data_IF_655081692125
#
_entry.id   IF_655081692125
#
_cell.length_a   1.000
_cell.length_b   1.000
_cell.length_c   1.000
_cell.angle_alpha   90.00
_cell.angle_beta   90.00
_cell.angle_gamma   90.00
#
_symmetry.space_group_name_H-M   'P 1'
#
loop_
_entity.id
_entity.type
_entity.pdbx_description
1 polymer ?
#
# COMPACT_ATOMS: atom_id res chain seq x y z
N UNK A 1 -8.82 1.08 -15.10
CA UNK A 1 -7.92 2.98 -14.72
C UNK A 1 -6.82 2.71 -14.01
N UNK A 2 -5.87 3.49 -13.90
CA UNK A 2 -4.50 3.42 -12.64
C UNK A 2 -6.18 4.50 -11.12
N UNK A 3 -7.18 4.52 -11.37
CA UNK A 3 -7.68 5.50 -10.54
C UNK A 3 -8.97 3.90 -9.88
N UNK A 4 -8.86 3.17 -10.16
CA UNK A 4 -9.83 2.18 -10.22
C UNK A 4 -8.67 1.38 -8.61
N UNK A 5 -9.99 1.24 -7.55
CA UNK A 5 -9.51 -0.12 -6.68
C UNK A 5 -10.62 -1.11 -6.31
N UNK A 6 -10.19 -1.88 -5.83
CA UNK A 6 -10.39 -3.11 -5.57
C UNK A 6 -11.76 -3.31 -4.44
N UNK A 7 -11.44 -2.03 -3.82
CA UNK A 7 -11.88 -2.39 -2.49
C UNK A 7 -11.32 -2.46 -1.23
N UNK A 8 -9.94 -3.18 -1.38
CA UNK A 8 -9.18 -3.72 0.22
C UNK A 8 -9.25 -2.60 0.67
N UNK A 9 -9.34 -3.39 2.18
CA UNK A 9 -8.81 -2.62 3.32
C UNK A 9 -7.05 -2.99 3.71
N UNK A 10 -6.58 -1.91 4.19
CA UNK A 10 -4.80 -2.47 4.77
C UNK A 10 -4.70 -3.51 5.80
N UNK A 11 -5.86 -3.70 6.49
CA UNK A 11 -5.60 -5.27 7.63
C UNK A 11 -6.09 -6.36 6.36
N UNK A 12 -6.31 -6.29 5.69
CA UNK A 12 -6.37 -7.78 4.33
C UNK A 12 -4.58 -7.84 3.64
N UNK A 13 -3.55 -6.93 4.11
CA UNK A 13 -2.40 -6.65 3.64
C UNK A 13 -1.50 -8.20 4.93
N UNK A 14 -2.16 -8.55 5.72
CA UNK A 14 -1.29 -9.04 6.84
C UNK A 14 -0.42 -8.57 7.36
N UNK A 15 -0.20 -7.09 7.54
CA UNK A 15 0.90 -6.23 8.53
C UNK A 15 1.03 -6.69 9.97
N UNK A 16 1.79 -6.37 10.13
CA UNK A 16 2.24 -6.11 12.06
C UNK A 16 1.26 -5.11 12.05
N UNK A 17 0.84 -5.41 13.51
CA UNK A 17 -0.07 -4.44 14.30
C UNK A 17 0.33 -3.25 14.60
N UNK A 18 1.88 -2.79 14.16
CA UNK A 18 2.52 -1.90 14.71
C UNK A 18 2.67 -0.56 13.95
N UNK A 19 2.91 -1.67 12.54
CA UNK A 19 2.54 -1.17 11.14
C UNK A 19 0.80 0.06 10.78
N UNK A 20 0.27 -1.26 11.08
CA UNK A 20 -1.45 -0.73 10.98
C UNK A 20 -1.72 0.25 11.50
N UNK A 21 -1.16 0.27 12.75
CA UNK A 21 -1.88 1.62 13.63
C UNK A 21 -0.54 2.79 13.49
N UNK A 22 0.43 2.72 12.86
CA UNK A 22 1.29 4.02 12.34
C UNK A 22 0.38 4.29 11.02
N UNK A 23 -0.36 3.77 10.02
CA UNK A 23 -0.85 4.15 8.58
C UNK A 23 -1.74 4.33 9.19
N UNK A 24 -3.04 4.19 10.31
CA UNK A 24 -3.95 5.03 10.47
C UNK A 24 -3.74 6.17 11.30
N UNK A 25 -3.00 6.47 12.24
CA UNK A 25 -2.50 7.59 12.49
C UNK A 25 -1.86 8.57 12.09
N UNK A 26 -1.33 8.56 10.25
CA UNK A 26 -0.79 8.71 9.41
C UNK A 26 -2.29 9.55 8.51
N UNK A 27 -3.46 9.12 8.91
CA UNK A 27 -4.79 9.70 8.55
C UNK A 27 -4.93 8.68 7.18
N UNK A 28 -4.31 7.72 6.87
CA UNK A 28 -4.80 6.63 5.76
C UNK A 28 -5.28 5.71 5.71
N UNK A 29 -6.83 5.54 5.85
CA UNK A 29 -7.75 5.31 6.21
C UNK A 29 -7.96 3.42 5.07
N UNK A 30 -8.03 4.06 3.78
CA UNK A 30 -7.82 3.00 2.29
C UNK A 30 -6.72 3.05 1.91
N UNK A 31 -6.24 2.17 1.31
CA UNK A 31 -5.19 2.10 0.38
C UNK A 31 -6.07 2.79 -0.93
N UNK A 32 -4.80 3.49 -1.74
CA UNK A 32 -4.86 4.04 -3.21
C UNK A 32 -5.18 2.97 -4.15
N UNK A 33 -5.87 3.11 -5.16
CA UNK A 33 -5.16 2.08 -6.56
C UNK A 33 -4.16 1.06 -6.50
N UNK A 34 -2.74 2.41 -6.15
CA UNK A 34 -1.42 2.03 -6.89
C UNK A 34 -0.68 1.26 -5.69
N UNK A 35 -1.90 1.53 -4.81
CA UNK A 35 -1.09 0.79 -3.00
C UNK A 35 -1.68 -0.78 -2.82
N UNK A 36 -2.96 -0.59 -3.21
CA UNK A 36 -3.82 -1.99 -3.26
C UNK A 36 -3.02 -2.86 -4.44
N UNK A 37 -2.47 -2.27 -5.93
CA UNK A 37 -2.20 -3.26 -6.53
C UNK A 37 -0.54 -3.68 -6.20
N UNK A 38 0.34 -2.73 -5.75
CA UNK A 38 1.50 -2.89 -5.31
C UNK A 38 2.10 -3.61 -4.23
N UNK A 39 1.29 -3.11 -2.79
CA UNK A 39 1.79 -3.79 -1.80
C UNK A 39 2.04 -5.18 -1.63
N UNK A 40 0.43 -6.33 -1.64
CA UNK A 40 0.18 -7.82 -1.60
C UNK A 40 1.61 -8.24 -2.48
N UNK A 41 1.80 -7.25 -4.13
CA UNK A 41 3.01 -8.24 -4.89
C UNK A 41 4.46 -7.88 -4.15
N UNK A 42 4.47 -6.52 -3.30
CA UNK A 42 5.63 -6.28 -2.93
C UNK A 42 5.91 -7.00 -1.69
N UNK A 43 5.10 -7.42 -1.15
CA UNK A 43 4.95 -8.31 0.56
C UNK A 43 5.69 -9.84 -0.08
N UNK A 44 5.53 -10.12 -1.32
CA UNK A 44 5.90 -11.30 -2.20
C UNK A 44 7.24 -11.30 -2.38
N UNK A 45 7.94 -10.26 -2.19
CA UNK A 45 9.50 -10.78 -2.58
C UNK A 45 9.59 -10.30 -3.89
N UNK A 46 8.83 -10.16 -4.54
CA UNK A 46 8.88 -9.40 -6.11
C UNK A 46 9.13 -8.12 -6.33
N UNK A 47 9.66 -8.02 -7.52
CA UNK A 47 10.01 -6.71 -7.65
C UNK A 47 8.85 -6.10 -8.97
N UNK A 48 8.91 -5.03 -8.98
CA UNK A 48 7.55 -4.05 -9.28
C UNK A 48 8.13 -3.15 -10.37
N UNK A 49 7.73 -2.84 -11.36
CA UNK A 49 7.45 -1.50 -12.27
C UNK A 49 6.00 -0.98 -12.05
N UNK A 50 5.68 0.14 -11.20
CA UNK A 50 4.61 1.18 -10.91
C UNK A 50 4.85 2.61 -11.39
N UNK A 51 3.52 2.94 -12.46
CA UNK A 51 3.12 3.98 -12.49
C UNK A 51 1.85 4.86 -12.33
N UNK A 52 2.13 5.80 -11.53
CA UNK A 52 1.08 6.65 -11.20
C UNK A 52 1.20 8.14 -10.94
N UNK A 53 0.28 8.93 -11.19
CA UNK A 53 0.06 10.21 -11.19
C UNK A 53 0.99 11.02 -9.75
N UNK A 54 1.21 12.34 -9.65
CA UNK A 54 1.79 12.33 -8.15
C UNK A 54 0.46 12.78 -7.48
N UNK A 55 0.67 12.54 -6.31
CA UNK A 55 -0.68 13.00 -5.20
C UNK A 55 -1.21 11.10 -4.87
N UNK A 56 -1.14 10.17 -6.05
CA UNK A 56 -1.67 8.86 -5.80
C UNK A 56 -1.13 7.83 -4.50
N UNK A 57 -0.69 8.45 -3.69
CA UNK A 57 0.28 7.39 -2.66
C UNK A 57 1.25 6.77 -3.00
N UNK A 58 1.78 6.90 -3.85
CA UNK A 58 3.10 6.28 -3.97
C UNK A 58 3.97 5.96 -3.19
N UNK A 59 4.57 7.22 -1.97
CA UNK A 59 5.34 7.09 -1.12
C UNK A 59 4.99 5.89 0.02
N UNK A 60 3.49 5.72 0.25
CA UNK A 60 3.43 4.25 1.24
C UNK A 60 3.38 3.18 -0.10
N UNK A 61 3.34 3.42 -1.18
CA UNK A 61 3.24 2.15 -2.07
C UNK A 61 4.21 1.22 -2.00
N UNK A 62 5.79 2.08 -1.78
CA UNK A 62 6.92 1.71 -1.60
C UNK A 62 7.37 1.51 -0.27
N UNK A 63 7.07 2.18 0.55
CA UNK A 63 7.32 2.62 2.19
C UNK A 63 6.72 0.98 2.78
N UNK A 64 5.18 1.22 2.57
CA UNK A 64 5.13 0.14 3.70
C UNK A 64 5.76 -1.43 3.39
N UNK A 65 5.68 -1.99 2.38
CA UNK A 65 6.52 -2.80 2.31
C UNK A 65 7.70 -2.94 2.85
N UNK A 66 8.49 -1.91 2.22
CA UNK A 66 10.16 -1.96 3.22
C UNK A 66 9.76 -1.96 4.69
N UNK A 67 9.23 -1.32 5.36
CA UNK A 67 9.32 -1.27 6.73
C UNK A 67 8.22 -2.48 7.40
N UNK A 68 7.51 -3.21 6.37
CA UNK A 68 7.16 -4.25 7.22
C UNK A 68 7.84 -5.85 7.23
N UNK A 69 9.24 -5.64 6.54
CA UNK A 69 10.35 -7.06 6.60
C UNK A 69 10.26 -7.31 7.69
#
# INVERSE_FOLDING_TARGET
DVTDTRGNDFEEFCLKRELLMGIFEKGWDKPSPIQEASIPIALSGKDILARAKNGTGKTGAYSIPVLEQ
#
